data_IF_808666482911
#
_entry.id   IF_808666482911
#
_cell.length_a   1.000
_cell.length_b   1.000
_cell.length_c   1.000
_cell.angle_alpha   90.00
_cell.angle_beta   90.00
_cell.angle_gamma   90.00
#
_symmetry.space_group_name_H-M   'P 1'
#
loop_
_entity.id
_entity.type
_entity.pdbx_description
1 polymer ?
#
# COMPACT_ATOMS: atom_id res chain seq x y z
N UNK A 1 13.13 -4.30 4.48
CA UNK A 1 13.39 -5.44 3.19
C UNK A 1 13.16 -4.43 1.93
N UNK A 2 13.58 -4.60 1.31
CA UNK A 2 13.73 -3.56 0.03
C UNK A 2 12.52 -3.35 -0.95
N UNK A 3 11.39 -3.10 -0.84
CA UNK A 3 10.46 -2.75 -1.83
C UNK A 3 11.10 -2.27 -3.17
N UNK A 4 11.60 -3.43 -3.81
CA UNK A 4 11.67 -2.96 -5.57
C UNK A 4 10.76 -3.28 -6.68
N UNK A 5 10.63 -2.05 -7.40
CA UNK A 5 9.71 -2.08 -8.33
C UNK A 5 9.28 -2.99 -9.33
N UNK A 6 8.18 -3.43 -9.49
CA UNK A 6 7.82 -4.11 -10.52
C UNK A 6 6.96 -4.17 -10.97
N UNK A 7 6.57 -4.68 -12.49
CA UNK A 7 5.30 -4.50 -13.36
C UNK A 7 3.91 -5.14 -12.73
N UNK A 8 2.90 -4.68 -12.99
CA UNK A 8 2.07 -4.52 -11.82
C UNK A 8 1.06 -6.04 -12.65
N UNK A 9 0.65 -6.15 -13.38
CA UNK A 9 -0.11 -6.83 -14.42
C UNK A 9 0.01 -8.48 -13.80
N UNK A 10 1.40 -9.06 -13.36
CA UNK A 10 1.60 -10.51 -13.16
C UNK A 10 1.26 -10.71 -11.38
N UNK A 11 1.60 -10.10 -11.00
CA UNK A 11 1.52 -10.15 -9.68
C UNK A 11 -0.06 -9.77 -8.61
N UNK A 12 -0.74 -8.73 -10.00
CA UNK A 12 -2.14 -8.84 -9.59
C UNK A 12 -3.33 -10.02 -10.12
N UNK A 13 -2.94 -10.92 -11.17
CA UNK A 13 -3.14 -12.04 -11.75
C UNK A 13 -3.18 -13.17 -10.74
N UNK A 14 -1.63 -12.90 -9.81
CA UNK A 14 -1.29 -14.23 -9.42
C UNK A 14 -2.09 -14.15 -8.13
N UNK A 15 -2.12 -12.82 -7.22
CA UNK A 15 -3.20 -12.52 -6.47
C UNK A 15 -4.80 -13.10 -6.27
N UNK A 16 -5.29 -12.46 -7.79
CA UNK A 16 -6.41 -12.65 -7.81
C UNK A 16 -6.90 -14.58 -8.25
N UNK A 17 -5.58 -15.33 -8.69
CA UNK A 17 -5.86 -16.51 -8.70
C UNK A 17 -6.05 -16.95 -7.73
N UNK A 18 -5.00 -17.06 -6.63
CA UNK A 18 -4.92 -16.91 -4.87
C UNK A 18 -6.30 -16.90 -4.36
N UNK A 19 -7.07 -16.04 -4.55
CA UNK A 19 -8.30 -15.34 -4.44
C UNK A 19 -8.04 -14.43 -3.55
N UNK A 20 -6.70 -13.53 -3.23
CA UNK A 20 -6.99 -12.12 -2.90
C UNK A 20 -7.50 -11.04 -3.18
N UNK A 21 -7.51 -9.95 -2.44
CA UNK A 21 -8.17 -8.45 -2.75
C UNK A 21 -7.04 -7.90 -3.17
N UNK A 22 -6.87 -7.38 -4.13
CA UNK A 22 -5.87 -6.32 -4.70
C UNK A 22 -6.43 -4.68 -4.11
N UNK A 23 -5.69 -3.62 -3.55
CA UNK A 23 -5.61 -2.66 -2.82
C UNK A 23 -4.95 -2.02 -3.96
N UNK A 24 -5.56 -1.25 -4.31
CA UNK A 24 -4.36 0.03 -5.55
C UNK A 24 -4.32 1.66 -4.72
N UNK A 25 -2.59 1.81 -4.60
CA UNK A 25 -2.59 3.29 -4.01
C UNK A 25 -1.98 4.22 -5.38
N UNK A 26 -2.86 4.87 -5.95
CA UNK A 26 -2.51 5.65 -7.08
C UNK A 26 -1.71 6.63 -6.24
N UNK A 27 -0.37 7.11 -6.63
CA UNK A 27 0.33 8.82 -6.00
C UNK A 27 0.49 9.72 -7.32
N UNK A 28 -0.23 9.63 -8.47
CA UNK A 28 -0.02 10.28 -9.45
C UNK A 28 -0.33 11.59 -8.92
N UNK A 29 0.11 13.14 -9.19
CA UNK A 29 -0.46 14.44 -9.00
C UNK A 29 -0.23 14.34 -7.07
N UNK A 30 0.23 13.93 -6.48
CA UNK A 30 0.54 13.49 -5.03
C UNK A 30 1.75 14.63 -4.92
N UNK A 31 1.37 15.83 -3.87
CA UNK A 31 2.77 16.94 -4.17
C UNK A 31 2.83 17.09 -2.04
N UNK A 32 2.34 16.61 -1.22
CA UNK A 32 2.52 16.78 0.27
C UNK A 32 1.74 15.70 1.29
N UNK A 33 2.11 15.42 1.72
CA UNK A 33 2.11 14.82 2.75
C UNK A 33 0.49 14.22 3.41
N UNK A 34 -0.08 15.60 3.33
CA UNK A 34 -1.54 15.80 3.45
C UNK A 34 -2.63 14.88 2.49
N UNK A 35 -1.86 15.26 1.19
CA UNK A 35 -2.43 14.18 0.03
C UNK A 35 -2.15 13.17 -0.01
N UNK A 36 -1.31 12.87 0.13
CA UNK A 36 -0.86 10.68 0.44
C UNK A 36 -1.24 10.58 1.56
N UNK A 37 -1.45 10.87 2.50
CA UNK A 37 -2.67 10.13 3.96
C UNK A 37 -4.05 10.16 3.41
N UNK A 38 -4.35 11.11 2.37
CA UNK A 38 -5.85 11.11 2.11
C UNK A 38 -6.48 10.04 0.79
N UNK A 39 -4.82 10.01 -0.03
CA UNK A 39 -4.62 8.70 -1.37
C UNK A 39 -4.68 7.23 -0.50
N UNK A 40 -3.95 7.06 0.68
CA UNK A 40 -4.00 6.28 1.17
C UNK A 40 -5.21 5.87 1.99
N UNK A 41 -6.01 6.98 2.54
CA UNK A 41 -7.23 6.31 3.43
C UNK A 41 -8.35 6.25 2.51
N UNK A 42 -8.23 6.49 1.49
CA UNK A 42 -9.31 6.15 0.56
C UNK A 42 -8.93 4.98 -0.72
N UNK A 43 -7.66 5.01 -0.51
CA UNK A 43 -7.97 3.43 -1.22
C UNK A 43 -7.68 2.32 -0.30
N UNK A 44 -7.71 2.43 1.10
CA UNK A 44 -7.90 1.29 2.27
C UNK A 44 -9.37 1.35 2.78
N UNK A 45 -10.20 2.16 2.29
CA UNK A 45 -11.55 2.40 2.66
C UNK A 45 -11.42 2.77 4.19
N UNK A 46 -10.73 3.31 4.36
CA UNK A 46 -10.39 3.56 6.57
C UNK A 46 -12.06 4.22 7.24
N UNK A 47 -12.32 3.92 8.13
CA UNK A 47 -13.01 3.92 8.54
C UNK A 47 -12.85 5.80 9.26
N UNK A 48 -14.30 6.14 9.88
CA UNK A 48 -13.76 7.90 10.12
C UNK A 48 -12.95 7.91 11.55
N UNK A 49 -12.56 7.12 11.46
CA UNK A 49 -11.37 7.20 13.30
C UNK A 49 -10.19 7.40 12.85
N UNK A 50 -10.00 7.46 11.41
CA UNK A 50 -8.28 7.21 10.35
C UNK A 50 -7.99 8.91 10.70
N UNK A 51 -6.62 9.03 11.36
CA UNK A 51 -6.22 10.63 11.76
C UNK A 51 -5.95 11.25 10.63
N UNK A 52 -5.12 10.41 9.80
CA UNK A 52 -4.48 11.28 8.45
C UNK A 52 -3.40 11.39 8.78
N UNK A 53 -2.08 10.70 9.38
CA UNK A 53 -0.79 10.32 10.38
C UNK A 53 -0.68 9.06 9.68
N UNK A 54 1.25 9.02 10.02
CA UNK A 54 1.84 7.81 9.63
C UNK A 54 0.97 7.06 11.17
N UNK A 55 1.22 7.45 12.22
CA UNK A 55 0.85 6.54 13.13
C UNK A 55 -0.73 5.79 12.82
N UNK A 56 -1.58 6.54 12.40
CA UNK A 56 -3.11 5.96 11.80
C UNK A 56 -2.82 5.47 10.49
N UNK A 57 -2.17 5.65 9.86
CA UNK A 57 -1.72 4.57 8.36
C UNK A 57 -1.06 2.97 9.40
N UNK A 58 -0.27 2.91 10.13
CA UNK A 58 0.60 1.95 10.46
C UNK A 58 -0.27 1.11 11.12
N UNK A 59 -1.61 1.81 12.29
CA UNK A 59 -2.51 0.65 12.89
C UNK A 59 -3.58 0.56 11.73
N UNK A 60 -3.89 0.97 10.46
CA UNK A 60 -4.88 1.30 9.93
C UNK A 60 -4.62 -0.14 8.57
N UNK A 61 -2.93 -0.47 8.54
CA UNK A 61 -2.56 -1.39 7.24
C UNK A 61 -2.37 -2.74 8.12
N UNK A 62 -2.16 -2.84 9.79
CA UNK A 62 -2.25 -3.82 10.57
C UNK A 62 -4.18 -4.28 10.88
N UNK A 63 -4.64 -3.58 10.98
CA UNK A 63 -6.11 -4.10 11.37
C UNK A 63 -6.87 -4.54 10.33
N UNK A 64 -7.00 -3.87 8.66
CA UNK A 64 -7.91 -3.76 7.78
C UNK A 64 -9.02 -4.71 8.13
N UNK A 65 -9.66 -5.15 9.54
CA UNK A 65 -11.09 -6.35 9.60
C UNK A 65 -12.00 -5.30 8.94
N UNK A 66 -12.61 -4.12 8.46
CA UNK A 66 -13.48 -3.80 7.66
C UNK A 66 -13.58 -4.20 6.37
N UNK A 67 -12.24 -4.67 5.84
CA UNK A 67 -12.44 -5.66 4.72
C UNK A 67 -12.92 -6.63 4.64
N UNK A 68 -13.44 -7.36 3.57
CA UNK A 68 -13.83 -9.00 3.47
C UNK A 68 -12.61 -9.76 3.92
N UNK A 69 -12.77 -10.92 4.96
CA UNK A 69 -12.03 -11.45 5.44
C UNK A 69 -11.26 -12.27 3.67
N UNK A 70 -10.75 -12.84 3.75
CA UNK A 70 -9.40 -13.42 2.13
C UNK A 70 -8.02 -13.34 2.91
N UNK A 71 -7.81 -15.09 1.91
CA UNK A 71 -6.23 -15.62 2.01
C UNK A 71 -5.24 -14.63 2.23
N UNK A 72 -5.32 -13.18 1.19
CA UNK A 72 -4.64 -11.86 1.30
C UNK A 72 -4.67 -11.06 0.92
N UNK A 73 -3.96 -10.28 0.74
CA UNK A 73 -4.17 -8.53 0.19
C UNK A 73 -2.93 -8.44 -0.39
N UNK A 74 -2.72 -7.36 -1.63
CA UNK A 74 -1.41 -7.35 -2.81
C UNK A 74 -2.00 -5.49 -2.60
N UNK A 75 -0.97 -4.49 -2.10
CA UNK A 75 -1.26 -3.01 -2.16
C UNK A 75 -0.57 -2.98 -3.15
N UNK A 76 -1.09 -2.30 -4.36
CA UNK A 76 -0.04 -2.06 -5.22
C UNK A 76 0.00 -0.80 -5.24
N UNK A 77 1.29 0.19 -5.26
CA UNK A 77 1.12 1.55 -5.21
C UNK A 77 1.74 1.29 -6.30
N UNK A 78 1.47 3.01 -7.42
CA UNK A 78 1.93 3.37 -8.71
C UNK A 78 2.18 4.93 -8.87
N UNK A 79 2.61 5.27 -9.62
CA UNK A 79 3.20 6.96 -10.00
C UNK A 79 4.13 7.20 -8.58
N UNK A 80 4.52 6.36 -7.87
CA UNK A 80 5.23 6.45 -6.94
C UNK A 80 6.24 7.54 -6.76
N UNK A 81 7.58 7.41 -7.76
CA UNK A 81 8.81 8.02 -8.31
C UNK A 81 8.79 9.57 -8.05
N UNK A 82 7.99 10.22 -8.57
CA UNK A 82 7.61 11.69 -8.89
C UNK A 82 7.33 12.63 -7.02
N UNK A 83 6.61 11.32 -6.13
CA UNK A 83 6.54 12.03 -4.69
C UNK A 83 7.79 11.41 -4.26
N UNK A 84 8.30 10.24 -4.36
CA UNK A 84 9.42 10.04 -3.55
C UNK A 84 10.60 10.58 -4.08
N UNK A 85 11.13 11.07 -4.94
CA UNK A 85 12.17 12.41 -5.69
C UNK A 85 11.54 13.59 -4.71
N UNK A 86 10.35 14.14 -4.56
CA UNK A 86 10.07 15.52 -4.15
C UNK A 86 10.04 15.28 -2.57
N UNK A 87 10.03 13.96 -1.89
CA UNK A 87 9.73 13.94 -0.34
C UNK A 87 10.44 12.92 0.18
N UNK A 88 11.74 12.45 -0.32
CA UNK A 88 12.65 11.32 0.56
C UNK A 88 12.48 10.53 1.79
N UNK A 89 11.95 11.66 2.32
CA UNK A 89 11.88 11.03 3.55
C UNK A 89 10.72 11.03 4.40
N UNK A 90 9.98 11.38 3.84
CA UNK A 90 8.00 10.49 3.77
C UNK A 90 8.00 9.54 3.18
N UNK A 91 8.83 9.38 1.93
CA UNK A 91 8.72 8.27 1.24
C UNK A 91 9.38 7.01 2.45
N UNK A 92 10.75 7.11 2.78
CA UNK A 92 11.61 6.67 3.43
C UNK A 92 10.46 6.15 4.42
N UNK A 93 9.42 6.91 5.49
CA UNK A 93 8.40 6.42 6.65
C UNK A 93 7.72 5.69 6.00
N UNK A 94 7.43 6.22 4.40
CA UNK A 94 6.08 5.36 3.89
C UNK A 94 6.90 3.94 3.88
N UNK A 95 7.71 3.70 3.24
CA UNK A 95 8.07 2.15 3.08
C UNK A 95 8.30 1.36 4.15
N UNK A 96 9.02 2.58 5.72
CA UNK A 96 8.98 1.77 7.04
C UNK A 96 7.69 1.03 7.61
N UNK A 97 6.81 1.92 7.25
CA UNK A 97 5.52 1.81 7.96
C UNK A 97 5.06 0.37 6.75
N UNK A 98 5.13 0.62 5.88
CA UNK A 98 4.33 -0.89 4.81
C UNK A 98 5.45 -1.91 5.12
N UNK A 99 6.93 -2.35 5.01
CA UNK A 99 7.50 -2.77 6.02
C UNK A 99 7.18 -3.93 6.70
N UNK A 100 6.82 -2.98 7.89
CA UNK A 100 6.24 -3.29 9.15
C UNK A 100 5.08 -3.91 9.20
N UNK A 101 4.15 -3.39 7.92
CA UNK A 101 2.95 -3.60 8.24
C UNK A 101 3.19 -5.48 7.71
N UNK A 102 3.46 -5.53 6.43
CA UNK A 102 4.30 -6.62 5.66
C UNK A 102 4.60 -8.06 7.24
N UNK A 103 5.62 -7.28 7.38
CA UNK A 103 5.73 -8.12 8.77
C UNK A 103 4.70 -8.97 9.94
N UNK A 104 4.16 -7.92 10.08
CA UNK A 104 2.96 -8.03 11.02
C UNK A 104 2.04 -9.54 10.48
N UNK A 105 1.90 -9.05 9.32
CA UNK A 105 1.07 -10.01 8.64
C UNK A 105 1.22 -11.37 7.93
N UNK A 106 2.75 -11.18 7.81
CA UNK A 106 3.18 -13.19 7.60
C UNK A 106 3.09 -13.52 8.99
N UNK A 107 3.43 -13.03 10.38
CA UNK A 107 3.14 -13.88 11.68
C UNK A 107 1.13 -14.45 12.19
N UNK A 108 0.74 -12.83 11.27
CA UNK A 108 -0.64 -13.17 11.75
C UNK A 108 -1.88 -14.55 10.95
N UNK A 109 -2.63 -15.24 11.40
CA UNK A 109 -3.47 -16.11 11.13
C UNK A 109 -4.64 -16.07 10.30
N UNK A 110 -5.14 -14.36 9.93
CA UNK A 110 -6.02 -13.93 9.08
C UNK A 110 -5.81 -13.54 7.67
N UNK A 111 -4.71 -14.14 7.31
CA UNK A 111 -4.38 -14.03 6.24
C UNK A 111 -2.74 -13.66 5.66
N UNK A 112 -2.67 -13.42 4.55
CA UNK A 112 -1.39 -12.57 4.41
C UNK A 112 -1.50 -11.11 3.81
N UNK A 113 -0.34 -10.27 3.84
CA UNK A 113 -0.16 -8.71 3.44
C UNK A 113 1.15 -8.78 2.20
N UNK A 114 0.95 -8.28 1.04
CA UNK A 114 2.20 -8.33 0.38
C UNK A 114 1.84 -6.66 -0.02
N UNK A 115 3.07 -6.26 -0.41
CA UNK A 115 3.51 -4.48 -0.97
C UNK A 115 3.87 -5.04 -2.42
N UNK A 116 3.46 -4.53 -3.47
CA UNK A 116 4.03 -4.09 -4.51
C UNK A 116 4.38 -2.38 -5.00
N UNK A 117 5.70 -2.00 -5.28
CA UNK A 117 6.00 -0.60 -5.91
C UNK A 117 5.66 -1.26 -6.81
N UNK A 118 5.06 -0.69 -8.15
CA UNK A 118 4.66 -0.71 -9.54
C UNK A 118 5.20 0.47 -10.09
N UNK A 119 6.10 0.34 -11.46
CA UNK A 119 6.33 1.25 -12.42
C UNK A 119 5.24 1.64 -13.55
N UNK A 120 4.79 2.88 -13.43
CA UNK A 120 4.12 3.32 -14.87
C UNK A 120 4.41 2.13 -16.33
N UNK A 121 3.19 1.80 -16.68
CA UNK A 121 3.82 1.35 -17.69
C UNK A 121 4.45 2.08 -18.95
N UNK A 122 5.09 1.76 -19.74
CA UNK A 122 5.93 2.28 -20.53
C UNK A 122 5.07 3.39 -21.14
N UNK A 123 5.11 4.76 -21.45
CA UNK A 123 4.45 5.47 -22.41
C UNK A 123 5.09 4.84 -23.70
N UNK A 124 4.13 4.10 -24.35
CA UNK A 124 3.96 3.85 -25.40
C UNK A 124 4.04 5.03 -26.80
#
# INVERSE_FOLDING_TARGET
>A
MTLDPQPPAPAVAAAEKAGWTTLRVDLAGVRSKAELMRRWGAALAVPAWFGGNWDALADALIDLSWLPQVPGRLVVVTSWSSYAGARPGDWETLQEVLEGAVEYWRDAEDGALAVLLAEPPPAG
#
